data_IF_942024422850
#
_entry.id   IF_942024422850
#
_cell.length_a   1.000
_cell.length_b   1.000
_cell.length_c   1.000
_cell.angle_alpha   90.00
_cell.angle_beta   90.00
_cell.angle_gamma   90.00
#
_symmetry.space_group_name_H-M   'P 1'
#
loop_
_entity.id
_entity.type
_entity.pdbx_description
1 polymer ?
#
# COMPACT_ATOMS: atom_id res chain seq x y z
N UNK A 1 -7.75 12.90 16.70
CA UNK A 1 -8.12 13.45 15.44
C UNK A 1 -9.04 12.23 14.78
N UNK A 2 -10.52 12.55 14.85
CA UNK A 2 -11.75 11.58 14.34
C UNK A 2 -11.88 11.76 12.83
N UNK A 3 -11.07 11.96 12.06
CA UNK A 3 -11.04 11.55 10.57
C UNK A 3 -11.39 10.32 10.02
N UNK A 4 -12.56 10.06 9.28
CA UNK A 4 -12.64 9.13 8.77
C UNK A 4 -10.61 8.73 7.67
N UNK A 5 -10.75 7.19 8.35
CA UNK A 5 -9.00 6.75 7.63
C UNK A 5 -9.82 5.65 6.56
N UNK A 6 -9.79 5.81 5.41
CA UNK A 6 -9.75 4.91 4.21
C UNK A 6 -8.55 4.59 3.17
N UNK A 7 -8.62 3.14 3.18
CA UNK A 7 -7.47 2.35 2.40
C UNK A 7 -8.11 1.62 1.35
N UNK A 8 -7.68 2.10 -0.19
CA UNK A 8 -8.05 1.99 -1.02
C UNK A 8 -7.06 0.58 -1.77
N UNK A 9 -7.12 -0.17 -1.83
CA UNK A 9 -6.51 -1.25 -2.72
C UNK A 9 -7.14 -2.42 -3.47
N UNK A 10 -6.22 -3.17 -4.52
CA UNK A 10 -7.35 -4.38 -4.74
C UNK A 10 -7.74 -5.35 -3.81
N UNK A 11 -8.36 -6.59 -3.95
CA UNK A 11 -8.80 -7.21 -2.88
C UNK A 11 -7.64 -8.33 -3.01
N UNK A 12 -6.48 -8.23 -2.83
CA UNK A 12 -5.47 -8.37 -2.33
C UNK A 12 -4.40 -8.28 -1.22
N UNK A 13 -3.18 -9.02 -1.20
CA UNK A 13 -2.48 -8.43 0.16
C UNK A 13 -1.67 -7.24 -0.56
N UNK A 14 -0.71 -7.69 -1.42
CA UNK A 14 -0.10 -6.76 -2.46
C UNK A 14 0.88 -6.08 -1.72
N UNK A 15 1.24 -4.69 -2.21
CA UNK A 15 1.51 -3.93 -1.79
C UNK A 15 0.68 -2.61 -0.55
N UNK A 16 -0.65 -2.79 -0.37
CA UNK A 16 -0.78 -2.21 0.52
C UNK A 16 -0.76 -3.42 1.79
N UNK A 17 -0.29 -4.37 1.79
CA UNK A 17 -0.48 -5.01 3.05
C UNK A 17 0.44 -4.80 4.38
N UNK A 18 1.30 -4.08 4.33
CA UNK A 18 2.14 -3.82 5.25
C UNK A 18 1.91 -2.38 5.87
N UNK A 19 0.93 -1.74 5.41
CA UNK A 19 0.19 -0.05 5.55
C UNK A 19 -0.66 -1.07 6.46
N UNK A 20 -1.89 -2.42 5.96
CA UNK A 20 -2.62 -2.99 7.04
C UNK A 20 -1.91 -3.25 8.41
N UNK A 21 -0.92 -4.10 8.16
CA UNK A 21 -0.44 -4.31 9.12
C UNK A 21 0.49 -3.53 10.52
N UNK A 22 0.47 -2.17 9.71
CA UNK A 22 0.38 -1.13 10.56
C UNK A 22 -0.54 -0.64 11.46
N UNK A 23 -1.72 -0.77 10.51
CA UNK A 23 -2.90 -0.41 11.07
C UNK A 23 -3.52 -1.05 12.31
N UNK A 24 -3.14 -2.76 11.99
CA UNK A 24 -3.22 -3.58 12.87
C UNK A 24 -2.30 -3.87 14.24
N UNK A 25 -1.26 -3.36 13.90
CA UNK A 25 -0.43 -2.99 15.13
C UNK A 25 -0.37 -2.37 16.14
N UNK A 26 -1.28 -1.21 15.58
CA UNK A 26 -1.40 0.54 16.29
C UNK A 26 -2.62 0.27 17.08
N UNK A 27 -3.61 -0.84 16.40
CA UNK A 27 -4.91 -0.31 16.98
C UNK A 27 -5.35 0.27 16.11
N UNK A 28 -5.51 0.38 15.06
CA UNK A 28 -6.03 1.86 13.80
C UNK A 28 -7.15 1.16 13.68
N UNK A 29 -8.20 2.05 13.82
CA UNK A 29 -9.72 1.62 12.94
C UNK A 29 -9.32 2.00 11.73
N UNK A 30 -9.77 1.37 10.55
CA UNK A 30 -9.90 2.11 9.30
C UNK A 30 -10.59 1.12 8.44
N UNK A 31 -11.15 1.97 7.18
CA UNK A 31 -12.38 1.24 6.02
C UNK A 31 -11.16 0.78 4.75
N UNK A 32 -11.25 -0.53 4.89
CA UNK A 32 -10.18 -1.69 4.01
C UNK A 32 -11.24 -1.52 2.49
N UNK A 33 -10.99 -0.70 2.06
CA UNK A 33 -11.88 -0.64 0.26
C UNK A 33 -11.36 -1.23 -0.23
N UNK A 34 -11.51 -2.61 -0.62
CA UNK A 34 -11.45 -3.49 -1.31
C UNK A 34 -11.88 -3.66 -3.10
N UNK A 35 -11.38 -3.56 -4.18
CA UNK A 35 -11.44 -3.30 -5.48
C UNK A 35 -12.10 -5.06 -5.84
N UNK A 36 -13.00 -4.87 -6.48
CA UNK A 36 -13.04 -6.62 -6.83
C UNK A 36 -13.96 -7.36 -5.81
N UNK A 37 -14.41 -6.43 -4.50
CA UNK A 37 -15.36 -7.53 -4.11
C UNK A 37 -17.06 -7.36 -3.82
N UNK A 38 -17.26 -6.01 -5.04
CA UNK A 38 -18.80 -5.64 -5.22
C UNK A 38 -18.99 -5.84 -6.85
N UNK A 39 -18.01 -6.31 -7.66
CA UNK A 39 -17.84 -6.34 -9.50
C UNK A 39 -16.49 -6.80 -9.81
N UNK A 40 -16.35 -6.36 -11.49
CA UNK A 40 -15.26 -6.25 -11.84
C UNK A 40 -13.72 -5.16 -11.48
N UNK A 41 -13.09 -6.33 -10.77
CA UNK A 41 -11.94 -5.25 -10.05
C UNK A 41 -11.64 -3.95 -10.62
N UNK A 42 -10.99 -4.31 -11.62
CA UNK A 42 -10.61 -3.24 -12.88
C UNK A 42 -11.74 -2.12 -13.36
N UNK A 43 -12.67 -2.54 -13.52
CA UNK A 43 -13.99 -1.77 -13.56
C UNK A 43 -13.81 -0.64 -12.24
N UNK A 44 -14.08 -1.38 -10.97
CA UNK A 44 -13.96 -0.68 -9.38
C UNK A 44 -12.84 0.09 -9.57
N UNK A 45 -11.35 0.03 -10.22
CA UNK A 45 -10.48 0.48 -9.86
C UNK A 45 -10.71 1.90 -11.39
N UNK A 46 -10.99 1.65 -12.31
CA UNK A 46 -10.69 2.61 -13.36
C UNK A 46 -12.14 3.81 -13.36
N UNK A 47 -12.88 3.29 -12.20
CA UNK A 47 -13.84 4.62 -11.68
C UNK A 47 -14.02 4.70 -10.79
N UNK A 48 -12.68 4.57 -9.71
CA UNK A 48 -12.14 5.15 -8.57
C UNK A 48 -11.46 6.02 -9.42
N UNK A 49 -10.32 5.72 -10.17
CA UNK A 49 -9.34 7.28 -10.56
C UNK A 49 -10.34 8.01 -11.02
N UNK A 50 -11.71 8.31 -12.09
CA UNK A 50 -12.05 9.53 -12.19
C UNK A 50 -12.93 9.78 -11.25
N UNK A 51 -13.09 9.18 -9.78
CA UNK A 51 -13.95 9.86 -8.56
C UNK A 51 -12.86 10.63 -7.59
N UNK A 52 -11.59 10.42 -7.78
CA UNK A 52 -10.42 10.67 -6.60
C UNK A 52 -9.05 11.13 -7.84
N UNK A 53 -8.90 12.33 -7.47
CA UNK A 53 -7.31 12.74 -7.62
C UNK A 53 -6.25 11.93 -7.51
N UNK A 54 -6.42 11.08 -8.21
CA UNK A 54 -5.14 10.02 -7.63
C UNK A 54 -3.75 10.94 -8.49
N UNK A 55 -2.53 10.86 -7.83
CA UNK A 55 -1.37 12.08 -8.22
C UNK A 55 -0.63 11.10 -8.94
N UNK A 56 -0.62 9.89 -9.36
CA UNK A 56 -0.30 8.98 -10.48
C UNK A 56 -0.79 7.77 -10.85
N UNK A 57 -2.41 7.82 -11.02
CA UNK A 57 -3.50 6.88 -11.37
C UNK A 57 -2.83 5.71 -10.69
N UNK A 58 -2.02 5.39 -9.45
CA UNK A 58 -1.71 4.29 -8.64
C UNK A 58 -2.34 3.83 -7.34
N UNK A 59 -2.39 2.86 -7.23
CA UNK A 59 -3.08 1.96 -5.77
C UNK A 59 -1.79 1.64 -5.20
N UNK A 60 -1.36 1.50 -3.69
CA UNK A 60 -2.68 2.11 -2.38
C UNK A 60 -2.72 3.48 -2.51
N UNK A 61 -4.12 4.52 -2.25
CA UNK A 61 -3.83 5.20 -1.93
C UNK A 61 -4.86 5.40 -0.45
N UNK A 62 -4.25 6.02 0.29
CA UNK A 62 -4.62 6.57 2.12
C UNK A 62 -5.12 7.95 1.92
N UNK A 63 -6.65 7.33 2.34
CA UNK A 63 -7.53 8.91 2.45
C UNK A 63 -7.35 8.95 4.11
N UNK A 64 -7.33 10.34 4.50
CA UNK A 64 -7.25 10.62 5.98
C UNK A 64 -8.51 11.88 5.92
N UNK A 65 -9.54 11.86 6.09
CA UNK A 65 -10.45 12.97 5.80
C UNK A 65 -10.50 13.39 4.47
N UNK A 66 -9.84 14.48 3.96
CA UNK A 66 -10.13 15.10 2.65
C UNK A 66 -8.63 14.72 1.70
N UNK A 67 -7.52 14.41 2.97
CA UNK A 67 -6.23 14.14 2.67
C UNK A 67 -6.14 13.11 1.63
N UNK A 68 -6.01 12.71 0.59
CA UNK A 68 -4.89 11.89 -0.44
C UNK A 68 -3.27 11.60 -0.48
N UNK A 69 -3.00 10.65 0.04
CA UNK A 69 -1.93 9.78 0.41
C UNK A 69 -1.59 8.84 -0.64
N UNK A 70 -0.48 9.29 -1.86
CA UNK A 70 -0.34 8.14 -2.63
C UNK A 70 1.10 7.47 -2.32
N UNK A 71 1.83 6.25 -3.45
CA UNK A 71 2.82 6.00 -3.22
C UNK A 71 2.74 4.83 -1.45
N UNK A 72 3.59 3.63 -1.93
CA UNK A 72 2.96 2.92 -0.83
C UNK A 72 4.01 2.94 0.19
N UNK A 73 5.30 3.16 -0.07
CA UNK A 73 6.45 3.52 0.50
C UNK A 73 6.28 5.03 1.53
N UNK A 74 5.93 5.93 0.81
CA UNK A 74 5.78 7.21 1.35
C UNK A 74 4.72 7.40 2.30
N UNK A 75 3.16 6.38 2.21
CA UNK A 75 2.87 5.98 2.95
C UNK A 75 2.87 5.18 4.32
N UNK A 76 3.91 4.24 3.98
CA UNK A 76 4.37 3.70 5.27
C UNK A 76 5.09 4.23 5.89
N UNK A 77 6.30 5.38 5.63
CA UNK A 77 6.94 6.37 6.77
C UNK A 77 6.54 7.27 7.01
N UNK A 78 5.22 7.85 6.46
CA UNK A 78 4.21 8.61 6.99
C UNK A 78 3.68 8.34 8.37
N UNK A 79 3.25 7.14 8.20
CA UNK A 79 1.84 6.26 9.28
C UNK A 79 3.35 6.11 10.40
N UNK A 80 4.84 5.44 9.49
CA UNK A 80 5.50 5.26 10.98
C UNK A 80 6.19 6.44 11.65
N UNK A 81 6.28 7.86 11.09
CA UNK A 81 6.65 8.89 11.36
C UNK A 81 5.72 9.52 12.62
N UNK A 82 4.44 9.49 11.90
CA UNK A 82 3.21 10.29 12.66
C UNK A 82 3.04 8.99 14.23
N UNK A 83 3.35 8.17 14.45
CA UNK A 83 3.38 7.12 15.19
C UNK A 83 4.54 6.97 15.93
N UNK A 84 5.73 7.26 15.67
CA UNK A 84 6.80 7.08 16.22
C UNK A 84 7.34 5.33 16.08
N UNK A 85 7.24 5.16 15.16
CA UNK A 85 7.46 3.57 15.18
C UNK A 85 8.59 3.52 14.11
N UNK A 86 9.13 4.50 13.46
CA UNK A 86 10.73 4.87 12.84
C UNK A 86 11.98 4.70 13.32
N UNK A 87 12.36 4.81 14.39
CA UNK A 87 13.22 5.13 15.09
C UNK A 87 13.42 6.48 15.87
N UNK A 88 14.38 6.12 17.19
CA UNK A 88 14.31 6.99 17.95
C UNK A 88 14.83 8.47 17.64
N UNK A 89 15.77 8.74 16.65
CA UNK A 89 16.99 9.57 16.65
C UNK A 89 17.19 9.30 14.51
N UNK A 90 17.69 10.02 14.29
CA UNK A 90 18.49 9.99 12.91
C UNK A 90 18.60 9.12 12.68
N UNK A 91 19.75 8.57 12.97
CA UNK A 91 20.55 7.52 12.47
C UNK A 91 19.70 6.11 12.79
N UNK A 92 19.08 5.47 14.02
CA UNK A 92 17.98 4.92 13.62
C UNK A 92 16.88 4.69 12.97
N UNK A 93 16.17 5.72 12.21
CA UNK A 93 15.30 6.19 11.72
C UNK A 93 16.05 6.27 9.37
N UNK A 94 17.41 6.49 10.06
CA UNK A 94 17.79 5.83 8.57
C UNK A 94 17.87 4.68 8.54
N UNK A 95 18.23 3.82 9.78
CA UNK A 95 18.69 1.93 9.59
C UNK A 95 16.97 1.21 9.20
N UNK A 96 16.09 2.13 9.94
CA UNK A 96 14.40 1.13 9.58
C UNK A 96 14.39 1.81 8.02
N UNK A 97 14.50 3.10 7.57
CA UNK A 97 14.59 3.46 6.25
C UNK A 97 15.10 2.31 5.20
N UNK A 98 16.39 2.00 5.74
CA UNK A 98 17.84 1.09 5.06
C UNK A 98 17.31 -0.10 4.92
N UNK A 99 17.18 -0.99 6.07
CA UNK A 99 16.06 -2.17 5.99
C UNK A 99 14.94 -2.51 5.11
N UNK A 100 14.17 -1.44 5.13
CA UNK A 100 12.87 -1.34 4.76
C UNK A 100 12.84 -1.36 2.86
N UNK A 101 14.53 -0.72 2.72
CA UNK A 101 15.07 -0.29 1.33
C UNK A 101 14.98 -1.73 0.82
N UNK A 102 16.15 -2.76 1.60
CA UNK A 102 16.34 -3.74 1.12
C UNK A 102 15.49 -5.06 0.87
N UNK A 103 14.49 -4.92 2.30
CA UNK A 103 13.14 -5.67 1.52
C UNK A 103 12.18 -5.24 0.44
N UNK A 104 12.49 -3.94 0.23
CA UNK A 104 11.42 -4.11 -0.84
C UNK A 104 12.16 -4.50 -2.20
N UNK A 105 13.74 -4.41 -2.54
CA UNK A 105 14.66 -5.05 -3.53
C UNK A 105 14.11 -6.60 -3.55
N UNK A 106 14.12 -7.07 -2.52
CA UNK A 106 13.74 -8.83 -2.72
C UNK A 106 12.41 -8.78 -2.87
N UNK A 107 11.38 -8.43 -2.37
CA UNK A 107 9.93 -8.24 -2.45
C UNK A 107 9.46 -8.16 -3.74
N UNK A 108 10.47 -7.16 -4.33
CA UNK A 108 10.26 -6.51 -6.28
C UNK A 108 10.92 -8.03 -6.80
N UNK A 109 11.33 -8.43 -6.85
CA UNK A 109 12.44 -9.62 -7.27
C UNK A 109 11.37 -11.13 -7.34
N UNK A 110 10.64 -11.26 -5.64
CA UNK A 110 10.00 -12.41 -5.84
C UNK A 110 8.15 -12.15 -6.48
N UNK A 111 7.79 -11.17 -6.34
CA UNK A 111 7.09 -10.94 -7.14
C UNK A 111 6.93 -11.03 -8.55
N UNK A 112 7.90 -10.33 -9.17
CA UNK A 112 8.40 -10.84 -10.92
C UNK A 112 8.84 -12.06 -11.23
N UNK A 113 9.40 -13.01 -10.26
CA UNK A 113 9.52 -13.95 -10.44
C UNK A 113 8.47 -15.24 -10.82
N UNK A 114 7.58 -14.92 -9.99
CA UNK A 114 6.68 -15.76 -10.00
C UNK A 114 5.61 -14.88 -11.38
N UNK A 115 5.89 -13.89 -11.94
CA UNK A 115 5.08 -13.62 -13.05
C UNK A 115 5.50 -14.28 -14.36
N UNK A 116 7.05 -14.44 -13.78
CA UNK A 116 7.82 -15.41 -15.09
C UNK A 116 7.54 -16.74 -15.61
N UNK A 117 6.66 -17.03 -14.41
CA UNK A 117 6.24 -18.51 -14.82
C UNK A 117 5.27 -18.99 -15.32
N UNK A 118 4.26 -17.93 -15.05
CA UNK A 118 3.11 -18.50 -15.69
C UNK A 118 3.10 -18.46 -17.25
N UNK A 119 4.21 -17.80 -18.07
CA UNK A 119 4.21 -17.32 -19.58
C UNK A 119 4.73 -18.78 -20.21
N UNK A 120 5.08 -19.61 -20.01
CA UNK A 120 6.27 -20.63 -20.20
C UNK A 120 5.22 -22.19 -20.18
N UNK A 121 4.06 -21.84 -20.12
CA UNK A 121 2.94 -23.13 -20.47
C UNK A 121 1.79 -22.84 -20.97
N UNK A 122 1.80 -22.73 -22.23
CA UNK A 122 1.06 -22.85 -23.53
C UNK A 122 1.72 -22.52 -24.35
N UNK A 123 2.49 -23.74 -25.41
CA UNK A 123 2.13 -23.90 -26.72
C UNK A 123 1.95 -25.66 -26.70
N UNK A 124 0.58 -25.86 -26.93
CA UNK A 124 0.15 -27.27 -27.96
C UNK A 124 -0.82 -26.48 -28.41
#
# INVERSE_FOLDING_TARGET
MGDNIVLYYFDARGKAELIRLIFAYLGIEYTDKRFGVNGDAFVEFKNFKKEKDTPFEQVPILQIGDLILAQSQAIVRFLSKKYNICGENELNEFYADMIFCGVQDIHYKFNNTNLFKQNETTFF
#
